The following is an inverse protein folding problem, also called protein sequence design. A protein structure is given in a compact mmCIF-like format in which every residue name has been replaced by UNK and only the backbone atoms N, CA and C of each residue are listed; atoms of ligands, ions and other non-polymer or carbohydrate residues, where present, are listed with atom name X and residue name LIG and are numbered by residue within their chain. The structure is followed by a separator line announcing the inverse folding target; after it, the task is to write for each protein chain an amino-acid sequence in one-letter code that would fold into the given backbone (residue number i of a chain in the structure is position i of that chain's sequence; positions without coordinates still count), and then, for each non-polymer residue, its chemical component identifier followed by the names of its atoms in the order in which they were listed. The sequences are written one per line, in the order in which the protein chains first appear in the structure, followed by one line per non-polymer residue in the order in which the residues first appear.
data_IF_688197041967
#
_entry.id   IF_688197041967
#
_cell.length_a   1.000
_cell.length_b   1.000
_cell.length_c   1.000
_cell.angle_alpha   90.00
_cell.angle_beta   90.00
_cell.angle_gamma   90.00
#
_symmetry.space_group_name_H-M   'P 1'
#
loop_
_entity.id
_entity.type
_entity.pdbx_description
1 polymer ?
#
# COMPACT_ATOMS: atom_id res chain seq x y z
N UNK A 1 -20.39 17.29 -41.09
CA UNK A 1 -21.06 16.55 -40.74
C UNK A 1 -21.09 16.79 -39.13
N UNK A 2 -22.49 17.12 -38.54
CA UNK A 2 -21.92 17.80 -36.82
C UNK A 2 -22.73 16.55 -36.29
N UNK A 3 -21.90 15.43 -35.32
CA UNK A 3 -22.55 14.55 -34.78
C UNK A 3 -22.73 15.12 -32.96
N UNK A 4 -24.42 14.94 -32.98
CA UNK A 4 -24.52 15.40 -31.60
C UNK A 4 -25.09 14.34 -30.95
N UNK A 5 -23.31 13.98 -30.54
CA UNK A 5 -23.68 12.79 -29.15
C UNK A 5 -24.62 13.21 -28.36
N UNK A 6 -26.20 12.85 -27.76
CA UNK A 6 -27.37 13.34 -26.94
C UNK A 6 -26.25 12.25 -25.88
N UNK A 7 -26.89 12.75 -24.32
CA UNK A 7 -26.27 12.12 -22.92
C UNK A 7 -26.60 10.73 -23.13
N UNK A 8 -28.34 10.79 -23.94
CA UNK A 8 -29.16 9.45 -23.51
C UNK A 8 -28.04 8.38 -24.79
N UNK A 9 -27.63 8.76 -25.42
CA UNK A 9 -26.64 7.53 -26.94
C UNK A 9 -25.59 7.44 -26.08
N UNK A 10 -24.70 7.89 -25.06
CA UNK A 10 -23.72 7.66 -24.51
C UNK A 10 -24.07 6.85 -23.62
N UNK A 11 -25.30 7.21 -22.46
CA UNK A 11 -26.01 5.85 -21.76
C UNK A 11 -26.24 4.52 -21.98
N UNK A 12 -26.58 4.79 -23.97
CA UNK A 12 -26.92 3.20 -24.40
C UNK A 12 -25.90 2.55 -24.55
N UNK A 13 -24.63 2.92 -24.84
CA UNK A 13 -23.49 2.71 -25.71
C UNK A 13 -22.76 2.02 -24.65
N UNK A 14 -22.31 2.49 -23.18
CA UNK A 14 -22.05 2.11 -21.89
C UNK A 14 -22.63 1.29 -21.36
N UNK A 15 -24.16 1.11 -21.44
CA UNK A 15 -24.84 0.03 -20.84
C UNK A 15 -24.88 -1.31 -22.11
N UNK A 16 -24.36 -1.14 -23.31
CA UNK A 16 -24.38 -1.98 -24.22
C UNK A 16 -23.06 -2.91 -24.32
N UNK A 17 -21.90 -2.06 -23.79
CA UNK A 17 -21.04 -2.34 -23.56
C UNK A 17 -20.68 -2.97 -21.97
N UNK A 18 -21.45 -2.84 -21.64
CA UNK A 18 -21.64 -4.11 -20.03
C UNK A 18 -22.12 -4.96 -19.82
N UNK A 19 -22.70 -5.28 -21.16
CA UNK A 19 -22.87 -6.99 -21.22
C UNK A 19 -21.72 -7.79 -21.69
N UNK A 20 -20.77 -7.19 -22.23
CA UNK A 20 -19.62 -8.34 -22.48
C UNK A 20 -19.03 -9.14 -20.98
N UNK A 21 -19.28 -10.39 -21.53
CA UNK A 21 -19.24 -11.38 -20.16
C UNK A 21 -17.35 -10.96 -19.39
N UNK A 22 -16.48 -9.95 -20.27
CA UNK A 22 -15.10 -9.65 -20.22
C UNK A 22 -14.79 -9.17 -18.57
N UNK A 23 -15.79 -8.35 -17.90
CA UNK A 23 -15.69 -7.83 -16.69
C UNK A 23 -15.58 -9.36 -15.78
N UNK A 24 -15.84 -10.19 -16.10
CA UNK A 24 -16.69 -11.52 -15.30
C UNK A 24 -15.14 -12.22 -14.85
N UNK A 25 -13.96 -11.89 -15.53
CA UNK A 25 -12.51 -12.72 -15.62
C UNK A 25 -11.97 -12.08 -14.41
N UNK A 26 -11.75 -10.66 -14.66
CA UNK A 26 -10.60 -10.17 -13.50
C UNK A 26 -11.36 -10.45 -12.39
N UNK A 27 -12.18 -11.21 -12.13
CA UNK A 27 -12.65 -11.51 -10.46
C UNK A 27 -11.65 -12.68 -9.97
N UNK A 28 -11.14 -13.04 -10.92
CA UNK A 28 -10.48 -14.48 -10.85
C UNK A 28 -9.01 -14.67 -10.78
N UNK A 29 -8.45 -13.42 -11.14
CA UNK A 29 -7.16 -12.35 -11.24
C UNK A 29 -6.34 -13.21 -9.87
N UNK A 30 -5.23 -13.81 -10.02
CA UNK A 30 -4.54 -14.29 -8.67
C UNK A 30 -4.26 -13.18 -7.93
N UNK A 31 -3.99 -13.14 -6.66
CA UNK A 31 -3.67 -11.71 -6.07
C UNK A 31 -2.52 -10.67 -6.31
N UNK A 32 -3.27 -9.97 -6.86
CA UNK A 32 -2.37 -8.55 -7.91
C UNK A 32 -0.75 -8.34 -7.11
N UNK A 33 0.24 -8.07 -8.03
CA UNK A 33 1.08 -7.73 -6.92
C UNK A 33 1.10 -6.12 -6.02
N UNK A 34 -0.05 -5.42 -6.56
CA UNK A 34 -0.27 -4.23 -5.77
C UNK A 34 -1.71 -4.66 -4.63
N UNK A 35 -2.08 -5.97 -4.26
CA UNK A 35 -2.80 -5.92 -2.56
C UNK A 35 -1.88 -6.04 -1.79
N UNK A 36 -0.50 -5.91 -1.72
CA UNK A 36 0.34 -5.66 -0.92
C UNK A 36 0.69 -4.18 -0.72
N UNK A 37 0.50 -3.72 0.72
CA UNK A 37 1.01 -2.31 0.80
C UNK A 37 2.44 -2.65 1.40
N UNK A 38 3.16 -1.75 0.90
CA UNK A 38 4.42 -1.68 1.57
C UNK A 38 4.81 -0.64 2.08
N UNK A 39 4.84 -0.47 3.78
CA UNK A 39 4.47 0.19 4.49
C UNK A 39 5.50 0.90 5.70
N UNK A 40 6.28 1.74 5.40
CA UNK A 40 6.87 2.16 6.63
C UNK A 40 6.88 3.25 7.54
N UNK A 41 7.43 3.28 8.92
CA UNK A 41 6.94 4.12 10.06
C UNK A 41 8.28 4.74 10.70
N UNK A 42 7.99 6.04 11.04
CA UNK A 42 8.78 6.74 11.42
C UNK A 42 8.45 7.14 13.16
N UNK A 43 9.63 5.81 13.51
CA UNK A 43 8.83 5.33 15.05
C UNK A 43 8.82 4.47 15.18
N UNK A 44 8.97 3.14 16.15
CA UNK A 44 9.30 2.08 16.60
C UNK A 44 8.82 1.90 17.78
N UNK A 45 8.60 2.58 18.61
CA UNK A 45 7.77 2.83 19.96
C UNK A 45 6.78 3.64 20.27
N UNK A 46 5.90 4.04 21.66
CA UNK A 46 5.19 4.35 21.92
C UNK A 46 3.59 4.78 21.16
N UNK A 47 3.38 5.69 20.67
CA UNK A 47 2.29 5.88 19.56
C UNK A 47 2.37 5.47 17.94
N UNK A 48 3.59 5.65 17.79
CA UNK A 48 3.80 5.13 16.52
C UNK A 48 4.11 3.99 16.81
N UNK A 49 4.69 3.11 17.46
CA UNK A 49 4.71 1.45 17.93
C UNK A 49 2.87 1.13 18.02
N UNK A 50 2.22 1.77 18.53
CA UNK A 50 0.99 1.28 18.26
C UNK A 50 0.44 1.30 17.70
N UNK A 51 0.21 2.60 16.36
CA UNK A 51 -0.09 2.73 15.06
C UNK A 51 0.52 1.71 14.39
N UNK A 52 1.79 0.95 14.02
CA UNK A 52 1.77 0.34 13.27
C UNK A 52 1.41 -0.96 13.74
N UNK A 53 1.14 -1.65 14.88
CA UNK A 53 0.93 -2.67 15.62
C UNK A 53 -0.35 -2.68 14.74
N UNK A 54 -1.31 -1.83 14.89
CA UNK A 54 -2.75 -1.99 13.98
C UNK A 54 -2.79 -2.12 12.48
N UNK A 55 -1.55 -1.07 11.85
CA UNK A 55 -1.68 -1.47 10.49
C UNK A 55 -1.24 -2.63 10.08
N UNK A 56 -0.22 -3.08 10.85
CA UNK A 56 0.48 -4.43 10.10
C UNK A 56 -0.63 -5.47 10.78
N UNK A 57 -1.23 -5.52 11.03
CA UNK A 57 -2.41 -6.46 11.51
C UNK A 57 -3.25 -6.68 10.35
N UNK A 58 -3.34 -5.62 9.72
CA UNK A 58 -4.35 -6.12 8.02
C UNK A 58 -3.14 -7.16 7.27
N UNK A 59 -4.06 -8.51 6.79
CA UNK A 59 -3.41 -9.00 6.16
C UNK A 59 -2.51 -8.38 4.34
N UNK A 60 -2.98 -7.39 4.17
CA UNK A 60 -2.59 -6.48 2.70
C UNK A 60 -1.36 -5.53 3.08
N UNK A 61 -1.59 -5.67 4.02
CA UNK A 61 -0.20 -4.21 4.84
C UNK A 61 1.27 -5.30 4.82
N UNK A 62 2.17 -4.73 4.52
CA UNK A 62 3.58 -5.60 4.67
C UNK A 62 4.62 -3.94 5.43
N UNK A 63 5.11 -4.42 6.59
CA UNK A 63 5.94 -3.82 6.96
C UNK A 63 7.52 -3.60 6.41
N UNK A 64 7.57 -2.76 5.54
CA UNK A 64 9.31 -2.62 4.95
C UNK A 64 10.72 -1.96 5.45
N UNK A 65 10.17 -1.18 6.50
CA UNK A 65 11.11 -0.07 7.11
C UNK A 65 10.55 0.38 8.77
N UNK A 66 11.49 0.87 9.65
CA UNK A 66 11.54 1.34 10.59
C UNK A 66 12.14 2.20 11.05
N UNK A 67 12.26 3.37 11.18
CA UNK A 67 12.66 4.94 11.51
C UNK A 67 12.69 4.81 12.99
N UNK A 68 13.78 4.30 13.96
CA UNK A 68 14.01 4.88 14.96
C UNK A 68 15.31 5.21 16.05
N UNK A 69 14.98 6.46 16.44
CA UNK A 69 16.38 6.91 16.74
C UNK A 69 16.89 5.89 18.36
N UNK A 70 15.99 5.60 18.85
CA UNK A 70 16.31 4.99 20.36
C UNK A 70 17.03 3.76 19.92
N UNK A 71 18.03 3.47 20.29
CA UNK A 71 18.78 1.84 19.66
C UNK A 71 17.86 1.14 20.30
N UNK A 72 17.70 0.86 21.88
CA UNK A 72 16.50 -0.11 22.10
C UNK A 72 15.35 -0.36 21.78
N UNK A 73 14.67 1.14 21.44
CA UNK A 73 13.76 0.43 20.34
C UNK A 73 13.57 -0.16 18.93
N UNK A 74 14.97 0.68 18.67
CA UNK A 74 15.06 -0.49 17.14
C UNK A 74 15.66 -1.94 17.42
N UNK A 75 16.05 -2.05 18.36
CA UNK A 75 16.10 -3.85 18.37
C UNK A 75 14.89 -4.48 18.93
N UNK A 76 13.96 -3.67 19.28
CA UNK A 76 12.46 -4.06 19.65
C UNK A 76 11.74 -4.08 18.38
N UNK A 77 12.28 -3.01 17.37
CA UNK A 77 11.05 -3.28 15.90
C UNK A 77 11.86 -4.57 15.21
N UNK A 78 13.30 -4.11 15.33
CA UNK A 78 14.15 -5.41 14.52
C UNK A 78 13.25 -6.98 14.97
N UNK A 79 13.25 -7.14 16.35
CA UNK A 79 12.94 -8.47 16.72
C UNK A 79 10.91 -8.55 16.50
N UNK A 80 10.11 -7.85 16.77
CA UNK A 80 8.61 -7.64 16.05
C UNK A 80 8.47 -7.85 14.63
N UNK A 81 9.48 -6.86 13.66
CA UNK A 81 9.06 -6.94 12.26
C UNK A 81 10.98 -7.79 11.94
N UNK A 82 10.57 -9.01 11.63
CA UNK A 82 11.77 -9.35 11.26
C UNK A 82 12.24 -9.24 10.13
N UNK A 83 11.14 -8.87 8.89
CA UNK A 83 11.81 -8.74 8.07
C UNK A 83 11.83 -7.33 7.34
N UNK A 84 11.57 -6.79 8.18
CA UNK A 84 11.46 -5.30 7.97
C UNK A 84 13.17 -4.79 8.01
N UNK A 85 13.49 -3.83 7.54
CA UNK A 85 14.71 -3.27 7.65
C UNK A 85 14.43 -2.21 9.03
N UNK A 86 15.90 -1.91 9.57
CA UNK A 86 15.48 -0.92 10.45
C UNK A 86 16.53 0.33 10.30
N UNK A 87 16.21 1.63 10.73
CA UNK A 87 17.04 2.83 10.08
C UNK A 87 17.00 3.18 11.34
N UNK A 88 18.22 3.92 12.03
CA UNK A 88 18.75 5.10 12.47
C UNK A 88 17.91 6.64 12.06
N UNK A 89 18.50 6.91 10.86
CA UNK A 89 17.85 7.85 10.14
C UNK A 89 17.60 7.73 9.15
N UNK A 90 15.78 8.71 8.93
CA UNK A 90 15.13 8.42 7.82
C UNK A 90 15.17 8.89 6.48
N UNK A 91 16.39 10.30 6.32
CA UNK A 91 17.18 10.41 5.07
C UNK A 91 17.46 8.85 4.37
N UNK A 92 18.39 8.51 5.13
CA UNK A 92 18.66 6.98 4.82
C UNK A 92 17.74 5.93 4.59
N UNK A 93 16.61 5.51 4.92
CA UNK A 93 15.38 4.97 4.31
C UNK A 93 14.78 5.50 3.55
N UNK A 94 14.43 6.44 3.34
CA UNK A 94 13.83 7.33 1.86
C UNK A 94 14.52 6.98 0.87
N UNK A 95 16.26 7.02 1.19
CA UNK A 95 16.92 6.93 -0.15
C UNK A 95 17.00 5.25 -0.77
N UNK A 96 17.10 4.48 0.45
CA UNK A 96 17.04 2.51 0.21
C UNK A 96 16.03 2.50 -0.12
N UNK A 97 14.86 3.07 0.51
CA UNK A 97 13.73 2.14 0.27
C UNK A 97 12.31 3.10 -0.25
N UNK A 98 12.60 4.01 0.01
CA UNK A 98 11.50 5.48 -0.96
C UNK A 98 10.69 4.72 -2.59
N UNK A 99 11.35 4.30 -3.51
CA UNK A 99 10.74 4.10 -4.29
C UNK A 99 9.83 2.69 -4.34
N UNK A 100 10.16 1.84 -3.34
CA UNK A 100 9.26 0.85 -2.66
C UNK A 100 8.16 0.71 -2.17
N UNK A 101 7.97 2.13 -1.69
CA UNK A 101 6.86 2.40 -0.17
C UNK A 101 5.82 2.83 -0.95
N UNK A 102 4.90 2.34 -0.34
CA UNK A 102 3.43 2.53 -0.82
C UNK A 102 2.63 3.87 0.50
N UNK A 103 3.14 3.59 1.62
CA UNK A 103 2.79 4.70 2.43
C UNK A 103 3.47 4.42 3.62
N UNK A 104 3.69 5.88 4.11
CA UNK A 104 4.28 5.91 5.58
C UNK A 104 3.19 6.52 6.76
N UNK A 105 3.76 6.15 8.17
CA UNK A 105 3.18 7.16 9.27
C UNK A 105 4.20 8.01 10.01
#
# INVERSE_FOLDING_TARGET
MKFTYSRRSFAKQVAGGLAFPFVARTSWAESSPNETLMHASFGGGGMAGADLGNISSHKNVRVAAVVEIDPNRRRQAQQRFRDANVYADWREMLEKEGESLDCVN
#
